data_IF_828082546706
#
_entry.id   IF_828082546706
#
_cell.length_a   1.000
_cell.length_b   1.000
_cell.length_c   1.000
_cell.angle_alpha   90.00
_cell.angle_beta   90.00
_cell.angle_gamma   90.00
#
_symmetry.space_group_name_H-M   'P 1'
#
loop_
_entity.id
_entity.type
_entity.pdbx_description
1 polymer ?
#
# COMPACT_ATOMS: atom_id res chain seq x y z
N UNK A 1 -15.11 6.63 -13.47
CA UNK A 1 -15.09 6.21 -12.39
C UNK A 1 -14.36 6.60 -11.01
N UNK A 2 -14.63 7.55 -10.12
CA UNK A 2 -13.38 7.57 -9.20
C UNK A 2 -12.40 6.46 -8.74
N UNK A 3 -11.78 7.90 -8.25
CA UNK A 3 -10.53 6.61 -7.39
C UNK A 3 -10.83 6.84 -5.91
N UNK A 4 -11.57 5.73 -5.41
CA UNK A 4 -11.63 5.94 -4.25
C UNK A 4 -9.89 5.88 -3.79
N UNK A 5 -9.81 7.07 -3.01
CA UNK A 5 -8.42 6.90 -1.90
C UNK A 5 -8.99 5.90 -0.87
N UNK A 6 -7.67 4.33 -0.49
CA UNK A 6 -7.99 4.20 0.35
C UNK A 6 -7.60 4.55 2.08
N UNK A 7 -7.59 5.96 2.21
CA UNK A 7 -7.51 6.83 3.06
C UNK A 7 -9.44 7.02 3.69
N UNK A 8 -10.26 6.51 2.56
CA UNK A 8 -11.78 7.20 2.81
C UNK A 8 -12.46 5.93 3.09
N UNK A 9 -11.80 4.86 3.09
CA UNK A 9 -12.87 3.70 3.51
C UNK A 9 -12.50 3.14 4.92
N UNK A 10 -11.27 3.68 5.55
CA UNK A 10 -11.00 3.62 7.04
C UNK A 10 -11.55 4.60 7.84
N UNK A 11 -12.08 5.26 7.62
CA UNK A 11 -12.60 6.91 8.62
C UNK A 11 -14.26 6.48 9.01
N UNK A 12 -14.74 5.77 8.09
CA UNK A 12 -16.28 5.83 8.18
C UNK A 12 -16.76 5.40 9.56
N UNK A 13 -16.07 4.17 10.14
CA UNK A 13 -16.50 3.34 11.09
C UNK A 13 -15.59 2.50 12.86
N UNK A 14 -14.15 3.32 12.47
CA UNK A 14 -13.31 2.96 13.60
C UNK A 14 -13.27 4.28 14.92
N UNK A 15 -12.82 3.90 16.17
CA UNK A 15 -12.86 4.85 17.12
C UNK A 15 -12.01 5.48 16.53
N UNK A 16 -11.50 6.93 17.35
CA UNK A 16 -10.26 7.74 16.56
C UNK A 16 -9.00 7.36 17.51
N UNK A 17 -9.07 6.17 18.53
CA UNK A 17 -8.08 5.58 19.20
C UNK A 17 -7.65 4.22 18.32
N UNK A 18 -8.91 3.48 17.70
CA UNK A 18 -8.20 2.29 16.66
C UNK A 18 -8.05 2.73 15.71
N UNK A 19 -8.37 3.96 15.18
CA UNK A 19 -8.12 4.44 13.32
C UNK A 19 -6.58 4.99 14.36
N UNK A 20 -5.91 5.61 14.80
CA UNK A 20 -4.75 6.05 15.16
C UNK A 20 -3.62 4.66 15.17
N UNK A 21 -4.29 3.78 16.12
CA UNK A 21 -3.02 2.64 16.17
C UNK A 21 -2.77 2.21 15.06
N UNK A 22 -3.83 1.85 14.08
CA UNK A 22 -4.17 1.33 12.99
C UNK A 22 -3.45 1.80 11.80
N UNK A 23 -3.33 3.45 12.00
CA UNK A 23 -2.35 4.22 11.34
C UNK A 23 -1.10 3.79 11.27
N UNK A 24 -0.30 3.96 13.24
CA UNK A 24 0.88 3.26 13.25
C UNK A 24 1.38 2.07 12.78
N UNK A 25 0.33 1.20 13.18
CA UNK A 25 0.69 -0.10 12.44
C UNK A 25 0.89 -0.19 10.96
N UNK A 26 0.38 0.19 10.29
CA UNK A 26 0.59 0.61 9.21
C UNK A 26 2.02 0.96 8.59
N UNK A 27 2.16 2.42 9.56
CA UNK A 27 3.55 3.04 9.17
C UNK A 27 4.61 1.94 9.10
N UNK A 28 4.52 1.10 10.87
CA UNK A 28 5.28 0.21 10.91
C UNK A 28 5.93 -0.75 9.64
N UNK A 29 4.82 -1.53 9.56
CA UNK A 29 4.67 -2.21 8.44
C UNK A 29 5.13 -2.02 7.02
N UNK A 30 4.69 -0.51 6.64
CA UNK A 30 5.21 -0.83 5.47
C UNK A 30 6.92 0.05 5.74
N UNK A 31 7.41 0.61 6.71
CA UNK A 31 8.86 0.37 6.97
C UNK A 31 9.59 -0.87 7.77
N UNK A 32 9.04 -2.16 7.36
CA UNK A 32 9.74 -2.99 7.38
C UNK A 32 9.48 -3.81 5.88
N UNK A 33 9.26 -3.00 4.47
CA UNK A 33 9.04 -3.72 3.24
C UNK A 33 10.64 -2.56 2.99
N UNK A 34 10.57 -3.99 2.20
CA UNK A 34 12.18 -3.89 1.44
C UNK A 34 12.12 -2.29 0.68
N UNK A 35 12.86 -1.38 0.33
CA UNK A 35 13.18 -0.15 -0.29
C UNK A 35 12.54 0.05 -1.76
N UNK A 36 12.01 -1.43 -2.36
CA UNK A 36 11.62 -1.57 -3.70
C UNK A 36 10.44 -1.47 -3.52
N UNK A 37 10.14 -2.14 -2.31
CA UNK A 37 8.74 -2.53 -2.18
C UNK A 37 7.96 -0.86 -1.32
N UNK A 38 8.50 -0.50 -0.83
CA UNK A 38 8.19 0.93 -0.15
C UNK A 38 8.32 2.14 -0.84
N UNK A 39 8.67 1.74 -2.41
CA UNK A 39 8.78 2.78 -3.28
C UNK A 39 7.42 2.36 -4.19
N UNK A 40 7.01 1.22 -4.55
CA UNK A 40 5.85 0.70 -5.16
C UNK A 40 4.40 0.82 -4.45
N UNK A 41 4.27 0.96 -3.32
CA UNK A 41 3.21 1.38 -1.96
C UNK A 41 3.17 2.77 -2.36
N UNK A 42 3.97 3.59 -2.32
CA UNK A 42 4.24 4.81 -2.27
C UNK A 42 3.52 5.76 -4.16
N UNK A 43 4.28 4.60 -4.72
CA UNK A 43 3.74 5.18 -5.98
C UNK A 43 2.12 4.80 -6.32
N UNK A 44 1.90 3.97 -5.73
CA UNK A 44 0.75 3.03 -5.73
C UNK A 44 -0.49 3.82 -5.31
N UNK A 45 -0.37 3.87 -3.98
CA UNK A 45 -1.30 4.47 -3.05
C UNK A 45 -1.87 5.70 -2.53
N UNK A 46 0.00 6.77 -2.68
CA UNK A 46 0.24 7.85 -2.30
C UNK A 46 -0.05 9.03 -3.74
N UNK A 47 0.55 8.49 -4.85
CA UNK A 47 0.78 9.37 -5.88
C UNK A 47 -0.52 8.99 -6.78
N UNK A 48 -1.22 7.68 -6.78
CA UNK A 48 -1.73 7.40 -7.74
C UNK A 48 -1.67 6.73 -8.87
N UNK A 49 -0.44 6.52 -8.84
CA UNK A 49 0.32 5.55 -10.25
C UNK A 49 -0.36 4.48 -10.75
N UNK A 50 -0.43 4.14 -11.95
CA UNK A 50 -0.60 2.82 -12.40
C UNK A 50 0.41 1.72 -12.20
N UNK A 51 0.31 0.58 -12.49
CA UNK A 51 1.22 -0.78 -12.12
C UNK A 51 1.64 -0.56 -13.46
N UNK A 52 1.55 -0.26 -14.63
CA UNK A 52 2.09 -0.32 -15.60
C UNK A 52 3.00 0.99 -15.47
N UNK A 53 2.53 2.28 -15.52
CA UNK A 53 3.54 3.42 -14.32
C UNK A 53 4.47 3.17 -13.89
N UNK A 54 4.24 2.45 -12.97
CA UNK A 54 5.35 2.28 -11.78
C UNK A 54 6.26 1.16 -12.53
N UNK A 55 6.04 0.05 -13.64
CA UNK A 55 6.69 -0.65 -13.88
C UNK A 55 7.86 0.06 -15.13
N UNK A 56 7.36 1.26 -15.78
CA UNK A 56 7.97 2.36 -16.46
C UNK A 56 9.33 2.41 -15.53
N UNK A 57 9.06 3.34 -14.72
CA UNK A 57 9.46 4.04 -13.62
C UNK A 57 10.73 3.11 -13.07
N UNK A 58 10.29 2.21 -12.67
CA UNK A 58 11.53 0.99 -12.26
C UNK A 58 11.94 0.25 -13.16
N UNK A 59 12.01 0.35 -14.64
CA UNK A 59 12.52 -0.43 -15.85
C UNK A 59 11.61 -2.11 -15.53
N UNK A 60 10.72 -2.48 -15.55
CA UNK A 60 10.55 -3.36 -15.19
C UNK A 60 9.41 -4.03 -15.89
N UNK A 61 8.91 -4.82 -16.04
CA UNK A 61 7.79 -5.80 -16.52
C UNK A 61 6.43 -5.30 -15.73
N UNK A 62 5.47 -4.93 -16.24
CA UNK A 62 3.93 -4.71 -15.39
C UNK A 62 3.75 -6.08 -14.44
N UNK A 63 3.64 -7.17 -15.16
CA UNK A 63 3.66 -8.33 -14.15
C UNK A 63 4.45 -8.82 -13.12
N UNK A 64 5.41 -7.95 -12.96
CA UNK A 64 6.82 -8.31 -12.09
C UNK A 64 5.81 -7.18 -10.73
N UNK A 65 5.83 -5.94 -11.34
CA UNK A 65 4.92 -4.86 -10.52
C UNK A 65 3.77 -5.63 -9.75
N UNK A 66 2.86 -6.36 -10.15
CA UNK A 66 1.50 -6.85 -10.01
C UNK A 66 1.94 -8.12 -9.06
N UNK A 67 2.83 -9.22 -9.45
CA UNK A 67 2.92 -10.13 -8.18
C UNK A 67 3.69 -9.62 -7.49
N UNK A 68 4.30 -8.27 -7.19
CA UNK A 68 5.44 -7.70 -5.96
C UNK A 68 4.06 -6.99 -5.50
N UNK A 69 3.57 -6.38 -5.78
CA UNK A 69 2.01 -5.11 -5.06
C UNK A 69 0.94 -6.58 -4.58
N UNK A 70 1.14 -7.42 -5.08
CA UNK A 70 0.64 -8.35 -4.54
C UNK A 70 0.55 -9.11 -3.17
N UNK A 71 1.99 -9.18 -3.26
CA UNK A 71 3.01 -10.60 -2.25
C UNK A 71 2.94 -9.05 -1.17
N UNK A 72 3.18 -7.56 -1.03
CA UNK A 72 3.11 -6.58 -0.28
C UNK A 72 2.06 -6.68 0.50
N UNK A 73 0.49 -6.49 -0.23
CA UNK A 73 -0.58 -6.43 0.21
C UNK A 73 -0.85 -7.77 1.62
N UNK A 74 -0.46 -8.98 0.72
CA UNK A 74 -0.62 -9.89 1.18
C UNK A 74 0.25 -9.89 2.95
N UNK A 75 1.62 -9.13 3.04
CA UNK A 75 2.49 -9.19 4.22
C UNK A 75 1.85 -8.10 4.69
N UNK A 76 1.22 -7.18 4.34
CA UNK A 76 0.53 -6.24 5.03
C UNK A 76 -1.06 -6.87 5.40
N UNK A 77 -1.78 -7.35 4.74
CA UNK A 77 -3.00 -7.81 5.20
C UNK A 77 -2.67 -8.90 6.73
N UNK A 78 -1.22 -9.92 6.51
CA UNK A 78 -1.20 -11.10 7.65
C UNK A 78 -0.91 -10.36 9.08
N UNK A 79 -0.07 -8.99 8.68
CA UNK A 79 0.47 -8.45 10.01
C UNK A 79 -0.30 -7.22 10.53
N UNK A 80 -1.62 -6.67 9.78
CA UNK A 80 -2.71 -5.83 10.67
C UNK A 80 -3.98 -6.49 11.00
N UNK A 81 -3.70 -7.81 10.72
CA UNK A 81 -4.64 -9.31 11.47
C UNK A 81 -4.64 -10.05 12.50
N UNK A 82 -3.18 -9.80 12.56
CA UNK A 82 -2.17 -10.46 13.74
C UNK A 82 -2.37 -9.68 14.93
#
# INVERSE_FOLDING_TARGET
>A
GNPIYLLDHLTDEQEPETAWADNLALRTVIAELAPREQLIIKMRYFQGKTQTEIAQCLNVSQVQVSRLEKRILQKLRVTLSG
#
